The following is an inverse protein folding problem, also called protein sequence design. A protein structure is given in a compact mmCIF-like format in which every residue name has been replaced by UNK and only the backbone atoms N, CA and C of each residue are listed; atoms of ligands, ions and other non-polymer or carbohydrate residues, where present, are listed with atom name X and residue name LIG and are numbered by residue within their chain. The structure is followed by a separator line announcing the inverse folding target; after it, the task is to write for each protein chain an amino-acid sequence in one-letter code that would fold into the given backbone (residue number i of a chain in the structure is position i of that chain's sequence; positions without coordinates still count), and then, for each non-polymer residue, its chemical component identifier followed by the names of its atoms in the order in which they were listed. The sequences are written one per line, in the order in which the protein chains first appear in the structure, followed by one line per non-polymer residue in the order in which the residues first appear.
data_IF_506384818491
#
_entry.id   IF_506384818491
#
_cell.length_a   1.000
_cell.length_b   1.000
_cell.length_c   1.000
_cell.angle_alpha   90.00
_cell.angle_beta   90.00
_cell.angle_gamma   90.00
#
_symmetry.space_group_name_H-M   'P 1'
#
loop_
_entity.id
_entity.type
_entity.pdbx_description
1 polymer ?
#
# COMPACT_ATOMS: atom_id res chain seq x y z
N UNK A 1 8.97 6.22 -1.51
CA UNK A 1 8.42 7.26 -1.22
C UNK A 1 8.26 7.38 0.21
N UNK A 2 8.56 7.62 1.42
CA UNK A 2 8.24 7.89 2.79
C UNK A 2 7.12 9.04 2.89
N UNK A 3 6.10 8.81 3.52
CA UNK A 3 5.13 10.15 4.09
C UNK A 3 5.16 9.84 5.68
N UNK A 4 5.64 10.56 6.33
CA UNK A 4 5.78 10.81 8.06
C UNK A 4 4.84 11.90 8.04
N UNK A 5 4.90 13.13 7.91
CA UNK A 5 4.11 14.07 8.43
C UNK A 5 3.00 13.66 8.42
N UNK A 6 2.04 14.49 9.51
CA UNK A 6 0.30 14.24 9.52
C UNK A 6 -0.05 15.24 8.09
N UNK A 7 -1.53 14.85 7.80
CA UNK A 7 -2.17 15.81 6.86
C UNK A 7 -1.49 15.92 5.56
N UNK A 8 -0.76 15.20 5.29
CA UNK A 8 -0.41 14.96 3.62
C UNK A 8 -1.26 14.57 2.41
N UNK A 9 -1.45 15.27 1.38
CA UNK A 9 -2.49 15.23 0.75
C UNK A 9 -1.63 15.30 -0.52
N UNK A 10 -1.48 14.11 -1.45
CA UNK A 10 -0.59 13.29 -2.71
C UNK A 10 -1.76 13.30 -3.46
N UNK A 11 -2.05 14.18 -5.06
CA UNK A 11 -2.81 14.33 -6.07
C UNK A 11 -1.81 14.09 -7.25
N UNK A 12 -2.48 13.32 -8.11
CA UNK A 12 -2.12 13.80 -9.73
C UNK A 12 -0.71 12.84 -10.15
N UNK A 13 -0.02 12.27 -9.41
CA UNK A 13 1.22 12.00 -9.18
C UNK A 13 1.33 10.10 -9.14
N UNK A 14 2.15 9.80 -9.89
CA UNK A 14 2.86 7.89 -9.24
C UNK A 14 4.05 7.95 -8.55
N UNK A 15 3.93 7.13 -7.96
CA UNK A 15 5.09 6.12 -7.00
C UNK A 15 5.50 5.08 -7.49
N UNK A 16 6.72 5.16 -7.92
CA UNK A 16 6.84 3.75 -8.63
C UNK A 16 8.28 2.86 -8.15
N UNK A 17 8.09 1.84 -7.96
CA UNK A 17 9.31 1.08 -7.91
C UNK A 17 9.49 0.08 -8.84
N UNK A 18 10.96 0.12 -9.46
CA UNK A 18 11.20 -0.53 -10.76
C UNK A 18 12.18 -1.82 -10.34
N UNK A 19 12.53 -2.33 -8.92
CA UNK A 19 13.38 -3.23 -8.72
C UNK A 19 13.16 -4.78 -9.39
N UNK A 20 11.69 -5.10 -9.97
CA UNK A 20 11.30 -6.12 -10.87
C UNK A 20 10.86 -6.95 -9.63
N UNK A 21 10.23 -8.27 -10.05
CA UNK A 21 9.86 -9.30 -9.43
C UNK A 21 10.86 -10.47 -8.63
N UNK A 22 12.43 -9.95 -9.01
CA UNK A 22 13.11 -11.23 -8.65
C UNK A 22 13.99 -10.32 -7.66
N UNK A 23 13.66 -9.02 -7.50
CA UNK A 23 13.70 -8.84 -5.87
C UNK A 23 12.88 -8.55 -4.89
N UNK A 24 12.92 -9.27 -3.59
CA UNK A 24 12.10 -9.67 -2.84
C UNK A 24 11.78 -8.05 -1.92
N UNK A 25 10.52 -7.64 -1.52
CA UNK A 25 10.73 -6.80 -0.59
C UNK A 25 10.92 -5.04 -1.03
N UNK A 26 10.39 -4.58 -2.38
CA UNK A 26 10.60 -3.11 -2.31
C UNK A 26 9.50 -2.55 -2.72
N UNK A 27 9.21 -1.56 -1.53
CA UNK A 27 8.13 -0.06 -1.30
C UNK A 27 8.09 0.87 -2.48
N UNK A 28 7.37 0.89 -2.98
CA UNK A 28 7.20 2.37 -3.87
C UNK A 28 6.90 3.31 -2.83
N UNK A 29 5.80 3.38 -1.93
CA UNK A 29 4.97 4.14 -1.38
C UNK A 29 5.05 3.64 0.22
N UNK A 30 5.68 4.45 1.34
CA UNK A 30 5.29 3.62 2.76
C UNK A 30 4.43 5.12 3.42
N UNK A 31 3.86 4.54 3.77
CA UNK A 31 3.03 6.10 4.55
C UNK A 31 2.43 5.72 5.98
N UNK A 32 3.09 6.50 7.04
CA UNK A 32 3.39 6.70 8.53
C UNK A 32 2.16 7.82 9.17
N UNK A 33 1.99 8.54 7.54
CA UNK A 33 0.99 9.91 8.07
C UNK A 33 -0.51 9.71 8.48
N UNK A 34 -1.21 10.18 9.78
CA UNK A 34 -2.36 10.21 10.36
C UNK A 34 -2.84 11.05 9.33
N UNK A 35 -4.46 11.10 9.02
CA UNK A 35 -5.00 11.95 7.88
C UNK A 35 -4.47 12.13 7.19
N UNK A 36 -3.78 10.79 6.27
CA UNK A 36 -3.14 11.08 4.65
C UNK A 36 -4.11 10.57 3.81
N UNK A 37 -4.36 11.68 2.74
CA UNK A 37 -4.97 11.25 2.00
C UNK A 37 -4.03 11.33 0.24
N UNK A 38 -4.65 10.17 -0.18
CA UNK A 38 -4.01 9.80 -1.77
C UNK A 38 -4.98 9.85 -2.63
N UNK A 39 -5.25 10.82 -3.67
CA UNK A 39 -5.98 10.78 -4.85
C UNK A 39 -5.58 10.98 -6.24
N UNK A 40 -6.25 9.63 -6.53
CA UNK A 40 -5.32 9.78 -8.38
C UNK A 40 -4.34 9.81 -8.51
N UNK A 41 -3.34 8.50 -7.65
CA UNK A 41 -2.38 8.10 -7.57
C UNK A 41 -1.95 7.19 -7.99
N UNK A 42 -1.04 6.96 -8.86
CA UNK A 42 -0.52 5.86 -8.93
C UNK A 42 0.23 5.20 -7.61
N UNK A 43 0.21 3.93 -7.63
CA UNK A 43 1.44 3.51 -6.25
C UNK A 43 2.04 1.88 -7.50
N UNK A 44 3.08 1.26 -7.56
CA UNK A 44 3.23 0.61 -8.79
C UNK A 44 4.40 -0.05 -8.28
N UNK A 45 4.51 -1.20 -8.21
CA UNK A 45 5.60 -2.23 -7.59
C UNK A 45 5.51 -3.77 -8.33
N UNK A 46 6.14 -4.26 -7.14
CA UNK A 46 5.94 -5.95 -7.21
C UNK A 46 5.32 -6.42 -6.08
N UNK A 47 6.74 -7.33 -5.25
CA UNK A 47 5.78 -7.53 -4.00
C UNK A 47 6.13 -6.32 -2.74
N UNK A 48 5.67 -5.81 -1.94
CA UNK A 48 5.62 -4.76 -1.28
C UNK A 48 5.59 -3.62 -1.31
N UNK A 49 5.05 -3.78 -2.32
CA UNK A 49 4.70 -2.36 -3.11
C UNK A 49 4.25 -1.09 -2.43
N UNK A 50 3.00 -1.01 -1.33
CA UNK A 50 2.24 0.13 -0.70
C UNK A 50 2.51 -0.38 0.74
N UNK A 51 3.10 -0.09 1.57
CA UNK A 51 3.31 -0.21 2.72
C UNK A 51 2.30 1.22 3.75
N UNK A 52 1.13 0.25 3.78
CA UNK A 52 -0.06 1.45 5.05
C UNK A 52 0.55 1.03 6.40
N UNK A 53 1.38 1.39 6.97
CA UNK A 53 2.40 1.27 7.76
C UNK A 53 1.26 1.02 9.62
N UNK A 54 0.72 2.37 9.31
CA UNK A 54 0.45 2.90 10.64
C UNK A 54 -0.72 4.36 10.60
N UNK A 55 -1.62 4.35 11.52
CA UNK A 55 -2.90 5.45 11.70
C UNK A 55 -3.79 5.54 10.62
N UNK A 56 -4.34 6.36 10.37
CA UNK A 56 -5.54 6.64 9.32
C UNK A 56 -4.86 7.55 8.06
N UNK A 57 -5.48 6.31 6.72
CA UNK A 57 -5.05 6.62 5.55
C UNK A 57 -5.96 6.17 4.94
N UNK A 58 -6.71 7.31 3.64
CA UNK A 58 -7.47 7.70 2.83
C UNK A 58 -6.83 7.31 1.22
N UNK A 59 -7.50 6.32 0.20
CA UNK A 59 -6.75 6.33 -1.20
C UNK A 59 -8.21 6.27 -1.76
N UNK A 60 -8.01 7.58 -2.31
CA UNK A 60 -9.54 7.67 -3.87
C UNK A 60 -8.97 7.74 -5.24
N UNK A 61 -9.57 6.71 -6.00
CA UNK A 61 -9.26 6.85 -7.14
C UNK A 61 -8.06 6.42 -7.81
N UNK A 62 -7.58 5.72 -6.88
CA UNK A 62 -5.80 5.28 -7.18
C UNK A 62 -5.82 4.09 -8.00
N UNK A 63 -4.49 3.34 -8.75
CA UNK A 63 -4.01 2.91 -9.15
C UNK A 63 -3.01 1.91 -8.28
N UNK A 64 -3.00 0.87 -8.30
CA UNK A 64 -2.06 0.33 -7.38
C UNK A 64 -2.00 -1.44 -7.85
N UNK A 65 -0.99 -1.57 -8.24
CA UNK A 65 0.21 -2.75 -8.67
C UNK A 65 0.73 -3.52 -7.96
N UNK A 66 0.94 -4.87 -8.04
CA UNK A 66 1.90 -5.46 -7.72
C UNK A 66 1.61 -6.72 -7.78
N UNK A 67 2.70 -7.97 -7.01
CA UNK A 67 2.45 -9.00 -7.08
C UNK A 67 1.85 -9.95 -5.78
N UNK A 68 2.72 -9.60 -4.55
CA UNK A 68 2.99 -10.57 -3.30
C UNK A 68 2.83 -9.49 -2.08
N UNK A 69 1.82 -9.50 -1.21
CA UNK A 69 1.27 -8.75 -0.18
C UNK A 69 1.41 -7.20 -0.76
N UNK A 70 1.31 -6.71 -1.53
CA UNK A 70 1.96 -5.59 -2.41
C UNK A 70 0.73 -4.28 -1.95
N UNK A 71 -0.45 -4.17 -0.91
CA UNK A 71 -0.86 -3.83 0.18
C UNK A 71 -0.80 -4.46 1.42
N UNK A 72 0.04 -3.57 1.92
CA UNK A 72 0.44 -4.37 3.21
C UNK A 72 0.77 -3.08 4.63
N UNK A 73 0.44 -3.76 5.89
CA UNK A 73 0.72 -2.87 7.31
C UNK A 73 -0.45 -3.34 7.91
N UNK A 74 -0.26 -2.00 9.10
CA UNK A 74 -1.43 -1.94 9.94
C UNK A 74 -1.93 -0.63 10.17
N UNK A 75 -2.10 -0.05 9.25
CA UNK A 75 -3.07 1.51 9.20
C UNK A 75 -4.38 1.34 8.75
N UNK A 76 -5.06 1.46 9.72
CA UNK A 76 -6.54 2.31 9.60
C UNK A 76 -6.56 2.79 7.92
N UNK A 77 -6.48 1.61 7.07
CA UNK A 77 -6.71 2.79 5.94
C UNK A 77 -8.12 2.16 4.60
N UNK A 78 -8.88 2.94 4.20
CA UNK A 78 -9.50 2.71 3.05
C UNK A 78 -9.57 3.02 1.80
N UNK A 79 -9.66 2.35 0.90
CA UNK A 79 -9.44 2.17 -0.14
C UNK A 79 -10.58 2.42 -1.24
N UNK A 80 -10.93 3.80 -1.49
CA UNK A 80 -12.04 3.93 -2.22
C UNK A 80 -11.86 4.26 -3.58
N UNK A 81 -13.27 3.23 -4.79
CA UNK A 81 -12.75 3.81 -6.13
C UNK A 81 -11.54 3.64 -6.66
N UNK A 82 -10.81 2.81 -6.05
CA UNK A 82 -9.31 2.25 -6.48
C UNK A 82 -9.27 1.26 -7.39
N UNK A 83 -8.37 1.01 -8.74
CA UNK A 83 -8.32 -0.12 -9.59
C UNK A 83 -7.27 -0.79 -8.83
N UNK A 84 -7.33 -1.67 -8.49
CA UNK A 84 -6.65 -2.66 -7.49
C UNK A 84 -5.71 -3.72 -8.97
N UNK A 85 -4.77 -3.88 -9.05
CA UNK A 85 -4.33 -4.57 -10.50
C UNK A 85 -3.29 -5.40 -9.66
N UNK A 86 -3.54 -6.88 -9.96
CA UNK A 86 -2.21 -8.30 -9.58
C UNK A 86 -1.54 -8.12 -11.07
N UNK A 87 -0.42 -8.05 -10.88
CA UNK A 87 0.75 -8.23 -11.94
C UNK A 87 1.16 -9.56 -12.30
N UNK A 88 2.00 -10.07 -13.42
CA UNK A 88 2.16 -11.38 -13.14
C UNK A 88 3.56 -11.38 -12.19
N UNK A 89 3.44 -12.16 -11.91
CA UNK A 89 4.60 -12.74 -10.71
C UNK A 89 5.38 -14.01 -11.50
N UNK A 90 6.81 -14.03 -10.73
CA UNK A 90 7.80 -15.58 -11.30
C UNK A 90 6.86 -16.22 -11.14
N UNK A 91 7.23 -17.60 -11.97
CA UNK A 91 6.91 -19.08 -11.79
C UNK A 91 6.42 -19.14 -10.59
N UNK A 92 5.17 -20.71 -10.41
CA UNK A 92 4.74 -20.78 -9.35
C UNK A 92 4.33 -20.04 -8.15
N UNK A 93 4.98 -18.34 -8.11
CA UNK A 93 4.60 -17.56 -7.03
C UNK A 93 3.03 -17.42 -7.19
N UNK A 94 2.66 -17.40 -5.67
CA UNK A 94 0.72 -17.62 -5.09
C UNK A 94 1.47 -15.24 -5.31
N UNK A 95 0.24 -14.69 -5.91
CA UNK A 95 0.39 -13.45 -5.81
C UNK A 95 -0.79 -13.24 -4.84
N UNK A 96 -1.26 -12.07 -3.80
CA UNK A 96 -1.98 -11.80 -3.16
C UNK A 96 -1.87 -10.17 -2.95
N UNK A 97 -3.14 -9.73 -2.77
CA UNK A 97 -3.23 -8.42 -2.68
C UNK A 97 -2.96 -7.57 -1.09
N UNK A 98 -3.08 -8.12 -0.32
CA UNK A 98 -3.10 -7.73 1.60
C UNK A 98 -2.52 -8.58 2.17
N UNK A 99 -1.72 -8.17 3.09
CA UNK A 99 -1.00 -8.67 4.23
C UNK A 99 -1.10 -7.97 5.63
N UNK A 100 -2.78 -7.58 5.84
CA UNK A 100 -2.58 -7.15 6.99
C UNK A 100 -2.46 -7.39 8.43
N UNK A 101 -1.50 -6.51 8.91
CA UNK A 101 -0.59 -6.84 10.07
C UNK A 101 -1.05 -6.74 11.95
N UNK A 102 -2.62 -6.69 11.77
CA UNK A 102 -3.12 -6.09 13.06
C UNK A 102 -2.87 -7.26 14.50
N UNK A 103 -2.14 -6.67 15.02
CA UNK A 103 -1.55 -7.68 16.31
C UNK A 103 -2.42 -7.49 17.65
N UNK A 104 -3.29 -6.68 17.93
CA UNK A 104 -4.30 -6.01 19.01
C UNK A 104 -5.92 -6.53 18.03
N UNK A 105 -6.52 -7.50 19.18
CA UNK A 105 -7.60 -7.38 18.76
C UNK A 105 -8.72 -6.35 19.71
N UNK A 106 -9.93 -6.31 19.36
CA UNK A 106 -11.16 -5.30 19.82
C UNK A 106 -11.27 -5.69 21.46
N UNK A 107 -10.93 -7.12 21.87
CA UNK A 107 -10.87 -7.92 23.14
C UNK A 107 -10.20 -6.98 24.63
N UNK A 108 -9.52 -6.15 24.22
CA UNK A 108 -8.54 -5.98 25.03
C UNK A 108 -9.23 -4.40 25.70
N UNK A 109 -10.08 -3.91 25.68
CA UNK A 109 -11.39 -2.32 26.02
C UNK A 109 -12.66 -2.76 26.58
N UNK A 110 -13.11 -4.23 26.62
CA UNK A 110 -14.22 -4.59 27.28
C UNK A 110 -14.11 -5.32 28.59
#
# INVERSE_FOLDING_TARGET
MFCISPGIIARDITFQNTAGPEKPQVVALRSDSDLSVFYRCGIFGYQYSLYTHTMRQFYRECRISGTVDFIFGDATAIFQNCIIEVRKGLPNQKNTITAQGRTFAWNDFI
#
